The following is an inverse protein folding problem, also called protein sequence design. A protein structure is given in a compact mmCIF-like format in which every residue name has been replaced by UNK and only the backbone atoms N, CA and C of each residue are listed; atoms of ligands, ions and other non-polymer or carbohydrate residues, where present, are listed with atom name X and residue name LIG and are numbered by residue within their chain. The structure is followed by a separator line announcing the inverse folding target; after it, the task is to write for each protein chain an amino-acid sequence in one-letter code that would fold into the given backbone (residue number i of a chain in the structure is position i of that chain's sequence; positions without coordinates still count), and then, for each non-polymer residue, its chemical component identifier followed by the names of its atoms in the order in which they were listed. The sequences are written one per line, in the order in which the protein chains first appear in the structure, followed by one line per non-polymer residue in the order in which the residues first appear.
data_IF_469059963065
#
_entry.id   IF_469059963065
#
_cell.length_a   1.000
_cell.length_b   1.000
_cell.length_c   1.000
_cell.angle_alpha   90.00
_cell.angle_beta   90.00
_cell.angle_gamma   90.00
#
_symmetry.space_group_name_H-M   'P 1'
#
loop_
_entity.id
_entity.type
_entity.pdbx_description
1 polymer ?
#
# COMPACT_ATOMS: atom_id res chain seq x y z
N UNK A 1 -14.74 15.85 -28.67
CA UNK A 1 -14.05 14.55 -29.41
C UNK A 1 -12.42 14.84 -28.65
N UNK A 2 -12.08 16.15 -28.90
CA UNK A 2 -10.58 16.39 -28.35
C UNK A 2 -10.01 15.90 -26.82
N UNK A 3 -11.40 16.90 -25.96
CA UNK A 3 -11.40 16.66 -24.37
C UNK A 3 -10.91 15.42 -24.16
N UNK A 4 -11.61 14.20 -24.77
CA UNK A 4 -11.90 12.39 -24.80
C UNK A 4 -10.66 12.05 -24.25
N UNK A 5 -9.85 12.34 -25.34
CA UNK A 5 -8.54 12.19 -26.00
C UNK A 5 -7.43 12.68 -24.87
N UNK A 6 -7.60 14.03 -24.44
CA UNK A 6 -6.78 14.71 -23.83
C UNK A 6 -6.81 13.61 -22.53
N UNK A 7 -7.92 13.62 -21.43
CA UNK A 7 -8.16 12.92 -20.69
C UNK A 7 -7.61 11.27 -20.89
N UNK A 8 -8.00 10.79 -21.82
CA UNK A 8 -7.33 8.89 -21.64
C UNK A 8 -5.49 9.38 -21.85
N UNK A 9 -4.92 10.47 -22.66
CA UNK A 9 -4.00 10.64 -22.34
C UNK A 9 -3.42 10.42 -20.96
N UNK A 10 -4.01 11.83 -20.17
CA UNK A 10 -3.71 12.11 -18.91
C UNK A 10 -3.41 10.79 -17.89
N UNK A 11 -4.92 10.18 -18.20
CA UNK A 11 -4.72 8.91 -16.87
C UNK A 11 -3.20 7.65 -17.66
N UNK A 12 -3.40 7.68 -19.07
CA UNK A 12 -2.54 7.02 -19.24
C UNK A 12 -0.79 7.37 -18.53
N UNK A 13 -0.60 8.55 -18.96
CA UNK A 13 0.84 9.18 -18.57
C UNK A 13 0.98 9.29 -16.99
N UNK A 14 -0.03 9.48 -16.26
CA UNK A 14 -0.29 9.11 -15.11
C UNK A 14 -0.18 8.15 -14.22
N UNK A 15 -0.71 6.80 -14.58
CA UNK A 15 -0.81 5.59 -14.66
C UNK A 15 0.82 4.64 -14.65
N UNK A 16 1.66 5.54 -15.74
CA UNK A 16 2.58 4.63 -16.15
C UNK A 16 3.61 5.48 -14.94
N UNK A 17 3.70 6.80 -14.76
CA UNK A 17 4.35 7.38 -13.84
C UNK A 17 4.43 6.68 -12.12
N UNK A 18 3.47 5.87 -11.67
CA UNK A 18 2.77 5.78 -10.79
C UNK A 18 3.34 4.11 -10.74
N UNK A 19 3.79 3.89 -11.62
CA UNK A 19 3.93 2.43 -11.96
C UNK A 19 5.53 2.69 -11.77
N UNK A 20 6.02 3.74 -12.73
CA UNK A 20 7.63 4.19 -12.72
C UNK A 20 7.87 4.10 -11.37
N UNK A 21 7.34 5.76 -10.10
CA UNK A 21 7.68 5.34 -8.80
C UNK A 21 7.17 4.58 -8.12
N UNK A 22 6.63 3.29 -8.47
CA UNK A 22 6.62 1.74 -7.79
C UNK A 22 5.59 2.15 -6.67
N UNK A 23 4.70 2.83 -6.94
CA UNK A 23 3.79 3.29 -6.08
C UNK A 23 2.73 1.67 -6.48
N UNK A 24 2.88 1.36 -7.95
CA UNK A 24 2.08 0.54 -8.44
C UNK A 24 2.49 -0.68 -8.98
N UNK A 25 2.61 -1.68 -9.08
CA UNK A 25 2.97 -3.09 -9.25
C UNK A 25 1.96 -3.35 -10.73
N UNK A 26 2.83 -4.89 -11.10
CA UNK A 26 1.93 -5.43 -12.07
C UNK A 26 0.76 -6.37 -11.87
N UNK A 27 0.17 -6.15 -10.03
CA UNK A 27 -0.87 -6.57 -9.75
C UNK A 27 -1.78 -6.00 -10.10
N UNK A 28 -1.65 -4.52 -9.75
CA UNK A 28 -2.75 -3.63 -10.06
C UNK A 28 -3.52 -3.58 -11.52
N UNK A 29 -2.24 -3.91 -12.58
CA UNK A 29 -2.48 -4.21 -14.21
C UNK A 29 -3.11 -5.57 -14.14
N UNK A 30 -3.40 -6.67 -13.36
CA UNK A 30 -4.03 -7.85 -13.50
C UNK A 30 -5.13 -7.50 -13.17
N UNK A 31 -5.44 -6.99 -11.79
CA UNK A 31 -6.83 -5.89 -11.84
C UNK A 31 -7.68 -5.39 -12.85
N UNK A 32 -6.98 -4.19 -13.03
CA UNK A 32 -7.92 -3.64 -14.57
C UNK A 32 -8.23 -4.66 -15.33
N UNK A 33 -7.46 -5.56 -15.86
CA UNK A 33 -8.02 -6.76 -16.30
C UNK A 33 -8.88 -7.23 -16.12
N UNK A 34 -9.53 -7.78 -15.34
CA UNK A 34 -10.65 -7.62 -14.61
C UNK A 34 -12.06 -7.13 -14.97
N UNK A 35 -11.54 -5.82 -14.48
CA UNK A 35 -12.69 -4.83 -15.37
C UNK A 35 -13.08 -5.27 -16.75
N UNK A 36 -14.81 -5.15 -16.95
CA UNK A 36 -15.20 -5.83 -18.24
C UNK A 36 -16.27 -4.30 -18.00
N UNK A 37 -17.40 -4.85 -19.48
CA UNK A 37 -19.01 -4.43 -19.56
C UNK A 37 -19.92 -4.60 -18.32
N UNK A 38 -19.41 -5.62 -17.75
CA UNK A 38 -20.42 -6.29 -17.28
C UNK A 38 -20.12 -5.70 -15.73
N UNK A 39 -18.80 -5.13 -15.11
CA UNK A 39 -18.47 -4.84 -14.13
C UNK A 39 -17.47 -3.76 -14.13
N UNK A 40 -18.04 -2.58 -14.68
CA UNK A 40 -16.94 -1.44 -15.43
C UNK A 40 -16.64 -0.72 -13.98
N UNK A 41 -16.93 -0.51 -12.41
CA UNK A 41 -16.25 0.29 -11.09
C UNK A 41 -15.44 -1.32 -11.02
N UNK A 42 -15.35 -2.40 -11.21
CA UNK A 42 -14.89 -3.61 -10.54
C UNK A 42 -13.18 -3.04 -9.40
N UNK A 43 -12.40 -2.11 -9.81
CA UNK A 43 -11.43 -1.79 -9.65
C UNK A 43 -11.63 -0.66 -8.73
N UNK A 44 -12.63 0.29 -9.01
CA UNK A 44 -13.21 1.32 -8.18
C UNK A 44 -13.16 1.07 -6.95
N UNK A 45 -14.52 -0.22 -6.58
CA UNK A 45 -14.81 -1.01 -5.67
C UNK A 45 -13.47 -1.82 -4.97
N UNK A 46 -13.24 -1.88 -5.45
CA UNK A 46 -11.93 -3.44 -4.71
C UNK A 46 -11.37 -1.84 -4.31
N UNK A 47 -10.38 -0.68 -5.05
CA UNK A 47 -9.62 0.48 -4.34
C UNK A 47 -10.33 0.68 -2.97
N UNK A 48 -11.65 0.86 -3.01
CA UNK A 48 -12.53 1.59 -2.14
C UNK A 48 -12.48 0.70 -1.03
N UNK A 49 -12.99 -0.60 -1.19
CA UNK A 49 -12.16 -1.99 -0.18
C UNK A 49 -11.14 -1.53 0.54
N UNK A 50 -10.16 -1.64 -0.04
CA UNK A 50 -9.02 -1.24 0.44
C UNK A 50 -8.67 -0.10 1.37
N UNK A 51 -9.01 0.89 1.14
CA UNK A 51 -9.16 2.04 2.00
C UNK A 51 -9.76 1.63 3.18
N UNK A 52 -10.86 1.23 2.82
CA UNK A 52 -12.18 1.16 4.61
C UNK A 52 -11.27 0.25 5.35
N UNK A 53 -10.71 -0.57 5.05
CA UNK A 53 -9.76 -2.17 5.39
C UNK A 53 -8.09 -1.80 5.83
N UNK A 54 -7.67 -0.89 5.29
CA UNK A 54 -6.58 0.27 5.34
C UNK A 54 -6.63 1.47 6.70
N UNK A 55 -7.94 1.81 6.46
CA UNK A 55 -7.83 2.96 7.69
C UNK A 55 -8.20 1.96 9.02
N UNK A 56 -8.74 1.07 9.17
CA UNK A 56 -8.98 0.39 10.22
C UNK A 56 -7.75 -0.43 10.77
N UNK A 57 -7.21 -0.84 10.09
CA UNK A 57 -6.21 -1.69 10.36
C UNK A 57 -4.85 -0.47 10.99
N UNK A 58 -4.19 0.63 10.10
CA UNK A 58 -3.86 1.53 10.60
C UNK A 58 -4.04 2.04 11.97
N UNK A 59 -5.16 1.95 12.07
CA UNK A 59 -5.74 2.64 13.72
C UNK A 59 -5.22 1.50 14.48
N UNK A 60 -5.67 0.25 14.30
CA UNK A 60 -5.57 -0.39 14.96
C UNK A 60 -3.91 -0.93 15.40
N UNK A 61 -3.13 -0.82 14.52
CA UNK A 61 -1.80 -1.04 14.54
C UNK A 61 -1.36 0.13 15.23
N UNK A 62 -1.91 1.55 15.34
CA UNK A 62 -1.59 2.49 16.24
C UNK A 62 -1.98 2.67 17.81
N UNK A 63 -3.22 1.80 18.09
CA UNK A 63 -3.70 1.42 19.56
C UNK A 63 -2.84 0.32 20.15
N UNK A 64 -1.90 -0.59 19.00
CA UNK A 64 -1.43 -1.52 19.71
C UNK A 64 0.07 -1.03 19.88
N UNK A 65 0.98 -0.12 19.48
CA UNK A 65 2.05 0.24 19.83
C UNK A 65 2.21 1.57 20.66
N UNK A 66 0.85 2.31 21.14
CA UNK A 66 1.09 3.00 22.18
C UNK A 66 0.29 2.28 23.69
N UNK A 67 0.25 1.33 23.43
CA UNK A 67 0.19 0.29 24.81
C UNK A 67 1.78 0.59 25.37
N UNK A 68 1.64 0.75 26.90
CA UNK A 68 2.72 0.73 27.78
C UNK A 68 4.18 -0.52 27.64
N UNK A 69 3.16 -1.57 26.96
CA UNK A 69 4.00 -3.09 27.00
C UNK A 69 3.53 -3.20 25.48
N UNK A 70 4.10 -3.41 24.31
CA UNK A 70 3.88 -3.64 23.19
C UNK A 70 3.36 -5.14 22.65
N UNK A 71 2.49 -5.87 22.55
CA UNK A 71 1.97 -7.02 22.15
C UNK A 71 3.04 -7.28 20.59
N UNK A 72 3.93 -7.55 20.25
CA UNK A 72 4.64 -7.64 18.78
C UNK A 72 3.52 -8.05 18.49
N UNK A 73 3.32 -10.23 18.73
CA UNK A 73 2.86 -10.41 17.93
C UNK A 73 1.32 -9.88 17.53
N UNK A 74 0.71 -9.13 18.03
CA UNK A 74 -0.35 -8.26 17.64
C UNK A 74 -0.15 -8.03 16.57
N UNK A 75 0.77 -7.01 16.77
CA UNK A 75 1.44 -6.14 15.90
C UNK A 75 1.78 -6.97 14.52
N UNK A 76 2.85 -7.93 14.30
CA UNK A 76 3.10 -8.49 13.38
C UNK A 76 2.34 -9.14 12.45
N UNK A 77 0.97 -9.05 13.05
CA UNK A 77 -0.16 -9.99 12.94
C UNK A 77 -1.12 -8.78 11.80
N UNK A 78 -0.81 -8.08 12.57
CA UNK A 78 -1.83 -6.91 11.90
C UNK A 78 -0.90 -5.90 10.21
N UNK A 79 0.59 -5.94 10.50
CA UNK A 79 1.56 -5.85 9.80
C UNK A 79 1.17 -6.88 8.47
N UNK A 80 1.28 -8.20 8.56
CA UNK A 80 1.39 -9.15 8.13
C UNK A 80 -0.27 -8.98 6.95
N UNK A 81 -1.39 -8.76 7.76
CA UNK A 81 -2.87 -8.63 7.28
C UNK A 81 -2.65 -7.41 5.92
N UNK A 82 -1.86 -5.94 6.50
CA UNK A 82 -2.02 -5.42 5.97
C UNK A 82 -0.50 -5.44 4.37
N UNK A 83 0.22 -6.35 4.76
CA UNK A 83 1.26 -6.55 3.60
C UNK A 83 0.36 -7.61 2.55
N UNK A 84 -0.70 -8.54 2.91
CA UNK A 84 -1.44 -9.34 2.01
C UNK A 84 -2.75 -8.05 1.21
N UNK A 85 -3.31 -7.48 2.10
CA UNK A 85 -3.89 -6.58 1.23
C UNK A 85 -3.39 -5.64 0.70
N UNK A 86 -2.26 -5.14 0.80
CA UNK A 86 -1.52 -4.03 -0.44
C UNK A 86 -0.65 -5.06 -1.03
N UNK A 87 -0.51 -6.07 -1.31
CA UNK A 87 0.10 -7.10 -2.22
C UNK A 87 -1.41 -7.08 -3.07
N UNK A 88 -2.28 -7.59 -2.90
CA UNK A 88 -3.69 -8.13 -3.56
C UNK A 88 -4.19 -6.71 -4.48
N UNK A 89 -4.11 -5.75 -3.92
CA UNK A 89 -4.12 -4.27 -5.12
C UNK A 89 -2.78 -3.58 -6.01
N UNK A 90 -2.02 -4.46 -5.68
CA UNK A 90 -0.28 -4.25 -5.66
C UNK A 90 0.06 -3.01 -5.26
N UNK A 91 -0.21 -2.28 -4.40
CA UNK A 91 0.26 -1.38 -3.77
C UNK A 91 1.53 -1.27 -3.09
N UNK A 92 2.28 -1.25 -4.25
CA UNK A 92 4.32 -2.01 -3.75
C UNK A 92 4.78 -1.28 -2.75
N UNK A 93 4.49 0.00 -2.54
CA UNK A 93 5.15 0.98 -1.38
C UNK A 93 5.07 0.44 -0.06
N UNK A 94 3.43 0.26 -0.07
CA UNK A 94 3.26 0.15 0.82
C UNK A 94 3.18 -1.55 1.31
N UNK A 95 3.24 -2.29 0.88
CA UNK A 95 3.71 -3.79 1.04
C UNK A 95 5.07 -3.85 1.39
N UNK A 96 5.80 -3.32 0.73
CA UNK A 96 7.54 -3.24 1.14
C UNK A 96 7.59 -2.76 2.09
N UNK A 97 6.83 -1.41 2.70
CA UNK A 97 6.56 -1.19 4.15
C UNK A 97 6.76 -2.21 5.25
N UNK A 98 5.62 -2.94 4.80
CA UNK A 98 5.20 -4.14 5.60
C UNK A 98 6.09 -5.05 5.51
N UNK A 99 6.78 -5.48 5.04
CA UNK A 99 7.89 -6.18 4.79
C UNK A 99 9.03 -5.76 5.36
N UNK A 100 9.56 -4.64 5.95
CA UNK A 100 10.42 -4.00 6.56
C UNK A 100 10.06 -3.99 7.99
N UNK A 101 9.31 -3.64 8.25
CA UNK A 101 7.92 -3.58 9.51
C UNK A 101 7.96 -4.79 10.51
N UNK A 102 8.00 -6.17 9.59
CA UNK A 102 7.55 -7.27 10.04
C UNK A 102 9.20 -7.77 10.51
N UNK A 103 10.17 -7.01 9.84
CA UNK A 103 11.44 -7.46 10.37
C UNK A 103 12.25 -7.35 11.68
N UNK A 104 11.22 -5.68 11.64
CA UNK A 104 11.20 -5.00 13.28
C UNK A 104 10.80 -5.53 14.35
N UNK A 105 9.57 -6.48 14.28
CA UNK A 105 8.66 -6.79 14.92
C UNK A 105 9.17 -8.00 15.59
N UNK A 106 10.58 -9.10 14.46
CA UNK A 106 10.94 -10.12 14.85
C UNK A 106 12.50 -9.88 15.71
N UNK A 107 12.39 -8.50 15.54
CA UNK A 107 14.53 -8.17 15.78
C UNK A 107 13.60 -7.63 17.83
N UNK A 108 12.33 -7.55 18.07
CA UNK A 108 11.84 -6.69 19.13
C UNK A 108 12.09 -5.60 19.46
N UNK A 109 12.75 -5.05 18.40
CA UNK A 109 13.75 -3.50 18.73
C UNK A 109 12.88 -1.85 17.74
N UNK A 110 11.58 -1.53 18.20
CA UNK A 110 11.03 -0.87 17.93
C UNK A 110 11.34 0.89 17.96
N UNK A 111 12.43 0.80 18.73
CA UNK A 111 12.99 2.39 19.03
C UNK A 111 13.84 2.66 17.92
N UNK A 112 14.59 1.88 16.56
CA UNK A 112 14.32 2.25 15.80
C UNK A 112 13.91 2.37 14.87
N UNK A 113 12.85 2.17 14.77
CA UNK A 113 11.24 2.73 13.64
C UNK A 113 11.04 4.03 14.21
N UNK A 114 10.83 4.01 15.24
CA UNK A 114 10.25 5.76 15.97
C UNK A 114 11.20 6.87 15.86
N UNK A 115 12.34 6.62 15.76
CA UNK A 115 14.01 6.99 15.38
C UNK A 115 13.82 7.98 13.94
N UNK A 116 13.36 6.63 12.80
CA UNK A 116 13.63 7.02 11.67
C UNK A 116 12.77 8.19 11.27
N UNK A 117 12.97 9.46 11.05
CA UNK A 117 12.25 10.68 10.43
C UNK A 117 12.33 10.41 8.80
N UNK A 118 12.90 9.35 8.34
CA UNK A 118 12.55 8.85 6.99
C UNK A 118 12.48 7.56 6.87
N UNK A 119 10.74 7.46 6.26
CA UNK A 119 10.81 5.92 5.41
C UNK A 119 11.56 5.78 4.41
N UNK A 120 12.26 4.56 4.17
CA UNK A 120 12.61 4.40 2.51
C UNK A 120 11.66 4.87 1.61
N UNK A 121 11.61 6.38 1.38
CA UNK A 121 11.81 7.11 0.05
C UNK A 121 13.43 6.66 -0.29
N UNK A 122 12.98 6.52 -1.40
CA UNK A 122 14.07 5.86 -2.71
C UNK A 122 15.51 7.28 -2.45
N UNK A 123 16.53 6.67 -1.48
CA UNK A 123 17.59 7.15 -1.31
C UNK A 123 18.38 7.39 -2.54
N UNK A 124 17.81 7.44 -3.65
CA UNK A 124 18.65 7.26 -4.95
C UNK A 124 18.20 8.83 -5.98
N UNK A 125 18.79 9.76 -5.91
CA UNK A 125 19.61 10.81 -6.73
C UNK A 125 18.69 11.29 -7.77
N UNK A 126 18.57 12.41 -7.43
CA UNK A 126 18.70 13.50 -8.33
C UNK A 126 19.93 15.17 -8.17
#
# INVERSE_FOLDING_TARGET
MDVMIQLQRQLREHSAFLRKEGYLDDQFEQLQKLQDESSPDFVVEVVSIFFDDSEKLLNNLAKALEQKAVDFKQVDAHVHQFKGSSASIGAMRVKNVCIEFRNYCEAQNIEDWSNRSELPVCSHDF
#
